data_IF_862834116276
#
_entry.id   IF_862834116276
#
_cell.length_a   1.000
_cell.length_b   1.000
_cell.length_c   1.000
_cell.angle_alpha   90.00
_cell.angle_beta   90.00
_cell.angle_gamma   90.00
#
_symmetry.space_group_name_H-M   'P 1'
#
loop_
_entity.id
_entity.type
_entity.pdbx_description
1 polymer ?
#
# COMPACT_ATOMS: atom_id res chain seq x y z
N UNK A 1 3.78 13.47 -2.49
CA UNK A 1 3.06 12.56 -3.80
C UNK A 1 3.70 10.90 -4.08
N UNK A 2 2.41 10.04 -3.25
CA UNK A 2 2.59 8.80 -3.16
C UNK A 2 3.59 8.53 -4.74
N UNK A 3 4.22 7.23 -4.37
CA UNK A 3 5.36 6.35 -5.13
C UNK A 3 4.50 4.89 -5.58
N UNK A 4 3.56 5.06 -5.18
CA UNK A 4 2.48 3.48 -5.38
C UNK A 4 1.36 4.26 -6.35
N UNK A 5 1.05 3.80 -7.60
CA UNK A 5 -0.36 4.05 -7.76
C UNK A 5 -1.61 3.47 -7.12
N UNK A 6 -2.17 4.91 -6.90
CA UNK A 6 -3.60 4.48 -6.03
C UNK A 6 -4.36 3.31 -6.90
N UNK A 7 -4.94 3.75 -8.16
CA UNK A 7 -5.54 2.73 -8.96
C UNK A 7 -4.84 1.10 -8.77
N UNK A 8 -3.73 0.87 -8.40
CA UNK A 8 -3.05 -0.65 -8.11
C UNK A 8 -3.35 -1.07 -6.50
N UNK A 9 -3.49 -0.08 -5.86
CA UNK A 9 -3.78 -0.63 -4.21
C UNK A 9 -5.27 -0.85 -4.53
N UNK A 10 -6.00 0.22 -4.71
CA UNK A 10 -7.75 -0.09 -4.74
C UNK A 10 -8.24 -2.07 -5.85
N UNK A 11 -6.98 -2.38 -6.66
CA UNK A 11 -7.63 -3.88 -7.09
C UNK A 11 -7.12 -4.38 -6.71
N UNK A 12 -5.76 -4.34 -5.49
CA UNK A 12 -5.63 -5.42 -4.39
C UNK A 12 -6.41 -5.22 -3.00
N UNK A 13 -6.74 -4.32 -3.22
CA UNK A 13 -8.14 -4.10 -1.79
C UNK A 13 -9.15 -4.75 -2.10
N UNK A 14 -9.68 -4.45 -3.31
CA UNK A 14 -10.94 -4.89 -3.61
C UNK A 14 -11.01 -6.75 -3.99
N UNK A 15 -9.60 -7.43 -4.63
CA UNK A 15 -8.88 -8.62 -4.66
C UNK A 15 -8.94 -9.33 -3.05
N UNK A 16 -8.74 -8.33 -1.98
CA UNK A 16 -8.76 -9.20 -0.48
C UNK A 16 -10.31 -8.73 -0.21
N UNK A 17 -11.58 -8.83 -0.97
CA UNK A 17 -12.73 -9.02 -0.23
C UNK A 17 -13.37 -7.23 -0.37
N UNK A 18 -12.72 -5.99 -0.27
CA UNK A 18 -13.24 -4.90 -0.05
C UNK A 18 -14.10 -4.61 -1.57
N UNK A 19 -15.82 -4.96 -1.27
CA UNK A 19 -16.33 -4.20 -2.10
C UNK A 19 -16.47 -2.85 -3.28
N UNK A 20 -15.81 -1.91 -1.78
CA UNK A 20 -15.85 -0.16 -2.08
C UNK A 20 -14.59 0.25 -1.37
N UNK A 21 -13.90 0.65 -2.17
CA UNK A 21 -12.86 1.94 -1.59
C UNK A 21 -13.46 2.90 -1.94
N UNK A 22 -13.37 3.86 -1.01
CA UNK A 22 -13.50 5.48 -1.18
C UNK A 22 -11.98 5.95 -1.33
N UNK A 23 -12.22 7.42 -1.56
CA UNK A 23 -10.93 8.17 -1.82
C UNK A 23 -10.23 8.03 -0.35
N UNK A 24 -10.37 8.40 0.25
CA UNK A 24 -9.76 8.75 1.76
C UNK A 24 -9.27 7.16 1.76
N UNK A 25 -10.19 6.29 1.99
CA UNK A 25 -9.77 5.21 2.12
C UNK A 25 -8.62 4.53 0.99
N UNK A 26 -8.59 5.07 0.23
CA UNK A 26 -7.25 4.39 -1.10
C UNK A 26 -5.85 5.35 -0.79
N UNK A 27 -6.63 6.35 -0.67
CA UNK A 27 -5.09 6.83 0.29
C UNK A 27 -4.61 6.38 1.72
N UNK A 28 -5.18 6.13 2.56
CA UNK A 28 -4.57 5.58 3.85
C UNK A 28 -4.14 4.01 3.28
N UNK A 29 -4.84 3.67 2.45
CA UNK A 29 -4.26 2.23 2.13
C UNK A 29 -2.51 2.43 0.99
N UNK A 30 -2.60 3.19 0.46
CA UNK A 30 -1.63 3.54 0.10
C UNK A 30 -0.28 4.07 0.73
N UNK A 31 -0.47 5.06 1.70
CA UNK A 31 0.06 5.27 2.89
C UNK A 31 0.54 4.24 4.15
N UNK A 32 0.17 2.92 3.95
CA UNK A 32 0.00 1.85 4.69
C UNK A 32 0.73 0.91 3.93
N UNK A 33 1.02 0.66 3.10
CA UNK A 33 1.57 -0.01 2.02
C UNK A 33 2.91 0.48 2.00
N UNK A 34 3.47 1.90 1.29
CA UNK A 34 4.54 1.86 1.43
C UNK A 34 5.57 2.23 2.93
N UNK A 35 4.78 2.29 3.73
CA UNK A 35 5.20 2.30 5.29
C UNK A 35 5.83 0.86 5.11
N UNK A 36 5.02 0.10 5.22
CA UNK A 36 5.23 -1.41 5.27
C UNK A 36 6.39 -1.89 4.67
N UNK A 37 6.44 -1.62 3.33
CA UNK A 37 7.36 -1.63 2.05
C UNK A 37 9.01 -1.06 2.71
N UNK A 38 8.74 0.26 3.45
CA UNK A 38 9.92 0.66 3.38
C UNK A 38 10.65 0.30 5.03
N UNK A 39 9.35 -0.25 6.00
CA UNK A 39 10.09 -1.01 7.04
C UNK A 39 10.86 -2.37 6.64
N UNK A 40 10.09 -3.17 5.78
CA UNK A 40 10.68 -5.09 5.66
C UNK A 40 11.85 -4.34 4.75
N UNK A 41 12.30 -3.03 3.48
CA UNK A 41 13.34 -3.13 2.95
C UNK A 41 14.55 -2.20 4.08
N UNK A 42 14.29 -2.00 5.00
CA UNK A 42 15.27 -2.06 6.19
C UNK A 42 15.73 -2.84 6.75
N UNK A 43 14.88 -3.73 7.25
CA UNK A 43 15.46 -5.16 7.50
C UNK A 43 15.57 -5.74 6.81
N UNK A 44 15.32 -5.74 5.31
CA UNK A 44 15.82 -6.68 4.30
C UNK A 44 17.83 -6.30 4.16
N UNK A 45 17.79 -5.05 4.33
CA UNK A 45 18.83 -4.63 4.20
C UNK A 45 20.08 -4.84 5.23
N UNK A 46 19.50 -4.95 6.25
CA UNK A 46 20.19 -5.44 7.57
C UNK A 46 21.08 -6.76 7.06
N UNK A 47 20.30 -7.48 6.67
CA UNK A 47 20.62 -8.87 6.49
C UNK A 47 21.42 -9.17 4.72
N UNK A 48 21.89 -7.95 4.42
CA UNK A 48 22.69 -7.83 3.49
C UNK A 48 23.98 -7.52 3.48
#
# INVERSE_FOLDING_TARGET
MADLPKAAVVRLAKKAGAERVGEDAADALVLKAEAYIEAIAKEANELA
#
